data_IF_125998901524
#
_entry.id   IF_125998901524
#
_cell.length_a   1.000
_cell.length_b   1.000
_cell.length_c   1.000
_cell.angle_alpha   90.00
_cell.angle_beta   90.00
_cell.angle_gamma   90.00
#
_symmetry.space_group_name_H-M   'P 1'
#
loop_
_entity.id
_entity.type
_entity.pdbx_description
1 polymer ?
#
# COMPACT_ATOMS: atom_id res chain seq x y z
N UNK A 1 5.99 -18.24 -5.33
CA UNK A 1 6.22 -16.98 -6.48
C UNK A 1 4.57 -16.26 -5.49
N UNK A 2 4.83 -15.35 -5.43
CA UNK A 2 3.64 -14.83 -4.58
C UNK A 2 3.13 -14.37 -5.63
N UNK A 3 1.49 -14.37 -6.16
CA UNK A 3 0.94 -13.71 -7.55
C UNK A 3 0.34 -11.98 -7.08
N UNK A 4 -0.13 -11.44 -7.89
CA UNK A 4 -0.81 -10.23 -7.44
C UNK A 4 -1.73 -9.79 -6.80
N UNK A 5 -2.22 -11.42 -6.61
CA UNK A 5 -3.34 -10.77 -5.68
C UNK A 5 -2.86 -11.20 -4.05
N UNK A 6 -1.87 -12.27 -3.73
CA UNK A 6 -1.52 -12.51 -2.78
C UNK A 6 -0.82 -11.02 -2.25
N UNK A 7 -0.11 -10.56 -3.17
CA UNK A 7 0.43 -9.07 -3.14
C UNK A 7 -0.18 -7.97 -2.67
N UNK A 8 -1.52 -7.60 -3.27
CA UNK A 8 -2.69 -6.78 -3.02
C UNK A 8 -3.03 -6.90 -1.63
N UNK A 9 -2.97 -8.61 -1.10
CA UNK A 9 -3.81 -8.33 0.06
C UNK A 9 -2.80 -8.18 1.46
N UNK A 10 -1.13 -8.77 1.43
CA UNK A 10 -0.42 -8.02 2.09
C UNK A 10 -0.47 -6.28 2.17
N UNK A 11 -0.75 -5.89 0.99
CA UNK A 11 -0.20 -4.86 0.80
C UNK A 11 -1.66 -3.86 2.22
N UNK A 12 -2.82 -4.34 1.39
CA UNK A 12 -4.52 -4.25 1.84
C UNK A 12 -4.37 -4.37 3.12
N UNK A 13 -3.79 -5.54 3.81
CA UNK A 13 -4.04 -5.92 5.39
C UNK A 13 -2.72 -5.10 6.28
N UNK A 14 -1.46 -4.94 5.62
CA UNK A 14 -0.71 -3.68 6.12
C UNK A 14 -1.14 -2.14 6.31
N UNK A 15 -1.73 -1.76 5.07
CA UNK A 15 -2.23 -0.38 5.33
C UNK A 15 -3.11 -0.27 6.26
N UNK A 16 -3.94 -1.54 6.38
CA UNK A 16 -5.05 -1.26 7.47
C UNK A 16 -4.59 -1.30 8.55
N UNK A 17 -3.42 -2.41 9.10
CA UNK A 17 -3.14 -2.47 10.35
C UNK A 17 -2.45 -1.32 11.00
N UNK A 18 -1.72 -0.48 10.07
CA UNK A 18 -0.74 0.70 10.31
C UNK A 18 -1.37 1.89 10.21
N UNK A 19 -2.66 1.86 9.31
CA UNK A 19 -3.46 3.47 9.24
C UNK A 19 -4.42 3.49 9.78
N UNK A 20 -5.74 2.31 9.52
CA UNK A 20 -6.66 2.07 9.93
C UNK A 20 -7.28 3.02 9.11
N UNK A 21 -7.08 3.03 7.40
CA UNK A 21 -8.61 4.13 6.95
C UNK A 21 -9.55 3.27 6.54
N UNK A 22 -11.07 3.78 6.40
CA UNK A 22 -12.10 3.20 5.59
C UNK A 22 -11.69 2.48 4.85
N UNK A 23 -10.78 2.93 3.67
CA UNK A 23 -10.78 1.71 2.53
C UNK A 23 -9.41 1.98 2.24
N UNK A 24 -8.76 1.11 0.93
CA UNK A 24 -7.54 1.36 0.37
C UNK A 24 -8.07 0.61 -0.87
N UNK A 25 -7.27 2.05 -1.90
CA UNK A 25 -7.40 2.16 -3.25
C UNK A 25 -6.03 1.69 -3.93
N UNK A 26 -6.29 0.89 -4.68
CA UNK A 26 -4.76 0.46 -5.09
C UNK A 26 -5.02 0.78 -6.67
N UNK A 27 -3.92 1.65 -6.90
CA UNK A 27 -3.78 2.52 -8.49
C UNK A 27 -2.65 1.13 -9.27
N UNK A 28 -1.53 0.80 -9.18
CA UNK A 28 -1.26 -0.27 -9.86
C UNK A 28 0.07 -0.97 -8.94
N UNK A 29 0.02 -2.41 -9.27
CA UNK A 29 1.12 -3.13 -8.54
C UNK A 29 1.99 -3.57 -10.31
N UNK A 30 3.14 -2.95 -9.74
CA UNK A 30 4.03 -3.64 -11.17
C UNK A 30 5.22 -4.26 -10.02
N UNK A 31 6.06 -5.38 -11.12
CA UNK A 31 7.07 -6.17 -10.96
C UNK A 31 8.38 -5.71 -11.23
N UNK A 32 9.00 -5.24 -10.39
CA UNK A 32 10.47 -4.78 -10.81
C UNK A 32 11.25 -4.83 -9.99
N UNK A 33 13.17 -5.46 -10.98
CA UNK A 33 14.13 -5.85 -10.16
C UNK A 33 14.02 -6.75 -9.21
N UNK A 34 12.63 -7.38 -9.36
CA UNK A 34 12.80 -8.68 -8.16
C UNK A 34 11.93 -8.60 -6.95
N UNK A 35 11.16 -6.98 -7.08
CA UNK A 35 10.58 -6.49 -6.24
C UNK A 35 8.76 -6.29 -6.41
N UNK A 36 7.79 -6.44 -5.73
CA UNK A 36 6.73 -5.54 -6.33
C UNK A 36 6.06 -4.35 -5.91
N UNK A 37 5.99 -3.52 -6.51
CA UNK A 37 5.67 -2.17 -6.17
C UNK A 37 4.33 -2.31 -6.19
N UNK A 38 3.52 -1.90 -5.09
CA UNK A 38 2.56 -1.54 -5.19
C UNK A 38 1.92 -0.22 -4.67
N UNK A 39 1.56 0.86 -5.77
CA UNK A 39 0.98 1.70 -5.65
C UNK A 39 -0.48 1.91 -4.90
N UNK A 40 -0.92 2.83 -4.30
CA UNK A 40 -2.16 3.00 -4.28
C UNK A 40 -2.58 4.77 -3.24
N UNK A 41 -3.72 4.89 -3.06
CA UNK A 41 -4.20 6.05 -2.35
C UNK A 41 -5.05 5.69 -0.91
N UNK A 42 -4.86 5.91 0.60
CA UNK A 42 -6.15 5.54 1.52
C UNK A 42 -6.84 7.32 1.49
N UNK A 43 -7.85 7.39 2.06
CA UNK A 43 -8.64 8.38 2.89
C UNK A 43 -7.89 8.77 4.29
N UNK A 44 -7.34 9.62 4.77
CA UNK A 44 -6.90 9.65 5.86
C UNK A 44 -8.12 11.02 6.62
N UNK A 45 -8.07 10.78 7.99
CA UNK A 45 -8.75 12.19 8.95
C UNK A 45 -7.40 13.12 9.62
N UNK A 46 -7.24 14.01 8.89
CA UNK A 46 -6.23 14.74 10.11
C UNK A 46 -7.22 16.15 10.45
N UNK A 47 -7.21 15.91 11.95
CA UNK A 47 -8.11 17.05 12.69
C UNK A 47 -9.30 17.50 12.67
N UNK A 48 -10.37 16.38 11.95
CA UNK A 48 -11.82 16.52 11.12
C UNK A 48 -11.49 16.74 9.87
N UNK A 49 -10.87 16.97 9.01
CA UNK A 49 -10.98 17.05 7.31
C UNK A 49 -10.22 15.67 6.68
N UNK A 50 -11.19 15.38 5.95
CA UNK A 50 -10.76 13.79 5.16
C UNK A 50 -10.09 14.77 4.22
N UNK A 51 -9.00 13.82 4.02
CA UNK A 51 -7.59 13.83 3.04
C UNK A 51 -7.63 13.03 2.65
N UNK A 52 -6.59 12.69 1.26
CA UNK A 52 -6.27 11.01 0.60
C UNK A 52 -4.88 11.23 0.65
N UNK A 53 -3.87 10.07 1.01
CA UNK A 53 -2.78 9.77 1.30
C UNK A 53 -2.13 9.35 -0.01
N UNK A 54 -1.39 9.55 -0.63
CA UNK A 54 -0.35 8.14 -1.63
C UNK A 54 -0.09 7.28 -0.32
N UNK A 55 0.42 6.05 -1.29
CA UNK A 55 1.83 5.63 -0.76
C UNK A 55 2.29 4.76 -1.99
N UNK A 56 3.54 4.44 -1.73
CA UNK A 56 4.17 3.29 -2.50
C UNK A 56 4.93 2.32 -1.17
N UNK A 57 4.51 1.40 -1.67
CA UNK A 57 4.99 0.03 -0.94
C UNK A 57 5.85 -0.99 -1.80
N UNK A 58 7.01 -1.55 -1.43
CA UNK A 58 7.84 -2.64 -2.03
C UNK A 58 8.04 -4.00 -1.06
N UNK A 59 7.49 -4.96 -1.95
CA UNK A 59 7.28 -6.10 -1.24
C UNK A 59 8.26 -6.97 -1.98
N UNK A 60 9.33 -8.08 -0.99
CA UNK A 60 9.72 -8.96 -2.08
C UNK A 60 8.81 -10.11 -2.13
N UNK A 61 9.89 -10.97 -2.97
CA UNK A 61 9.11 -12.33 -3.54
C UNK A 61 8.78 -13.56 -2.34
N UNK A 62 9.25 -13.11 -1.04
CA UNK A 62 8.52 -14.19 0.07
C UNK A 62 6.99 -13.47 0.68
N UNK A 63 6.57 -12.29 0.33
CA UNK A 63 5.56 -11.44 0.64
C UNK A 63 5.97 -10.56 2.11
N UNK A 64 7.63 -9.94 2.16
CA UNK A 64 8.04 -9.61 3.09
C UNK A 64 7.92 -7.73 2.70
N UNK A 65 7.58 -6.96 3.61
CA UNK A 65 7.51 -5.41 2.92
C UNK A 65 8.58 -4.96 3.34
N UNK A 66 9.71 -4.14 2.06
CA UNK A 66 10.85 -3.89 2.38
C UNK A 66 10.99 -1.79 2.31
N UNK A 67 9.77 -1.57 1.66
CA UNK A 67 10.33 -0.22 1.98
C UNK A 67 8.91 0.50 1.67
N UNK A 68 8.38 1.50 2.11
CA UNK A 68 7.10 1.97 2.40
C UNK A 68 6.80 3.69 2.48
N UNK A 69 6.49 4.70 1.39
CA UNK A 69 6.63 5.69 1.34
C UNK A 69 5.18 6.40 1.37
N UNK A 70 4.81 7.39 2.06
CA UNK A 70 3.70 7.62 2.31
C UNK A 70 3.36 8.89 2.00
N UNK A 71 2.98 10.17 1.37
CA UNK A 71 2.79 11.19 1.10
C UNK A 71 1.51 12.33 1.18
N UNK A 72 1.20 13.18 1.84
CA UNK A 72 -0.12 14.21 2.01
C UNK A 72 -0.06 14.15 0.23
N UNK A 73 -1.22 14.53 -0.18
CA UNK A 73 -1.88 14.62 -1.03
C UNK A 73 -2.29 16.31 -1.25
#
# INVERSE_FOLDING_TARGET
MSCVEEVQRIVVEFVKKRKNPPRVEISSIEHKDGVWIVRGTCPIDLEGHPWREIFTIEVDRKGKIKNMDFSLL
#
